data_IF_976972844451
#
_entry.id   IF_976972844451
#
_cell.length_a   1.000
_cell.length_b   1.000
_cell.length_c   1.000
_cell.angle_alpha   90.00
_cell.angle_beta   90.00
_cell.angle_gamma   90.00
#
_symmetry.space_group_name_H-M   'P 1'
#
loop_
_entity.id
_entity.type
_entity.pdbx_description
1 polymer ?
#
# COMPACT_ATOMS: atom_id res chain seq x y z
N UNK A 1 -19.93 12.94 -5.63
CA UNK A 1 -19.99 12.06 -6.14
C UNK A 1 -18.83 11.42 -6.12
N UNK A 2 -18.06 10.34 -6.01
CA UNK A 2 -16.97 9.85 -6.28
C UNK A 2 -16.91 9.20 -7.35
N UNK A 3 -15.93 9.84 -8.27
CA UNK A 3 -15.96 8.71 -10.03
C UNK A 3 -15.33 7.81 -9.50
N UNK A 4 -16.03 6.70 -9.81
CA UNK A 4 -15.25 5.26 -10.06
C UNK A 4 -14.12 5.30 -10.98
N UNK A 5 -13.14 5.69 -10.97
CA UNK A 5 -11.93 5.94 -12.02
C UNK A 5 -11.39 4.07 -11.48
N UNK A 6 -11.32 3.85 -12.90
CA UNK A 6 -11.20 2.53 -12.81
C UNK A 6 -9.25 2.20 -13.50
N UNK A 7 -8.95 2.38 -12.22
CA UNK A 7 -7.64 3.38 -12.08
C UNK A 7 -6.76 1.74 -12.60
N UNK A 8 -6.91 0.60 -12.86
CA UNK A 8 -6.22 -0.38 -13.37
C UNK A 8 -6.45 -1.07 -14.44
N UNK A 9 -5.70 -1.24 -15.47
CA UNK A 9 -5.30 -2.27 -16.13
C UNK A 9 -4.98 -3.55 -15.77
N UNK A 10 -5.81 -5.06 -16.15
CA UNK A 10 -5.52 -5.83 -15.18
C UNK A 10 -3.94 -6.44 -15.15
N UNK A 11 -3.33 -5.69 -16.06
CA UNK A 11 -1.44 -5.81 -16.07
C UNK A 11 -0.69 -5.64 -15.04
N UNK A 12 -0.95 -4.13 -14.94
CA UNK A 12 -1.08 -3.28 -14.01
C UNK A 12 -1.13 -3.84 -12.39
N UNK A 13 -2.20 -3.77 -11.70
CA UNK A 13 -2.90 -4.76 -10.74
C UNK A 13 -2.07 -5.92 -10.63
N UNK A 14 -1.49 -6.99 -11.74
CA UNK A 14 -0.90 -8.20 -11.70
C UNK A 14 0.47 -7.61 -11.44
N UNK A 15 1.22 -6.66 -11.80
CA UNK A 15 2.69 -6.44 -11.67
C UNK A 15 2.56 -5.83 -9.95
N UNK A 16 1.99 -5.21 -10.01
CA UNK A 16 1.83 -4.74 -8.37
C UNK A 16 1.66 -5.74 -7.24
N UNK A 17 1.00 -6.75 -6.96
CA UNK A 17 0.59 -8.56 -7.13
C UNK A 17 1.59 -8.93 -6.91
N UNK A 18 2.54 -8.88 -7.71
CA UNK A 18 3.60 -9.46 -7.95
C UNK A 18 4.92 -9.36 -7.19
N UNK A 19 4.83 -7.93 -7.07
CA UNK A 19 6.25 -7.20 -6.22
C UNK A 19 5.81 -7.57 -4.91
N UNK A 20 4.83 -7.62 -3.91
CA UNK A 20 3.89 -7.55 -2.73
C UNK A 20 4.81 -9.10 -2.07
N UNK A 21 5.04 -10.18 -3.61
CA UNK A 21 4.86 -11.50 -3.21
C UNK A 21 3.80 -11.67 -1.46
N UNK A 22 2.98 -11.61 -1.54
CA UNK A 22 1.83 -11.50 -0.59
C UNK A 22 2.31 -12.53 0.62
N UNK A 23 2.78 -13.29 0.67
CA UNK A 23 2.98 -14.32 2.02
C UNK A 23 4.12 -13.99 3.12
N UNK A 24 5.19 -13.06 2.14
CA UNK A 24 6.12 -12.27 2.81
C UNK A 24 5.46 -11.03 3.29
N UNK A 25 4.37 -10.25 2.77
CA UNK A 25 3.74 -8.74 3.39
C UNK A 25 3.00 -9.32 4.75
N UNK A 26 2.10 -10.71 4.45
CA UNK A 26 1.54 -11.16 5.50
C UNK A 26 2.24 -11.73 6.98
N UNK A 27 3.90 -11.84 6.86
CA UNK A 27 4.28 -11.95 7.89
C UNK A 27 5.18 -10.92 8.56
N UNK A 28 4.71 -9.53 8.14
CA UNK A 28 5.04 -8.00 8.69
C UNK A 28 3.95 -7.94 9.72
N UNK A 29 4.98 -7.22 10.96
CA UNK A 29 3.77 -6.58 11.68
C UNK A 29 3.11 -5.68 11.30
N UNK A 30 1.87 -5.24 12.06
CA UNK A 30 0.63 -4.67 11.50
C UNK A 30 1.49 -3.31 11.67
N UNK A 31 2.20 -3.48 12.58
CA UNK A 31 2.97 -1.46 12.92
C UNK A 31 4.51 -1.49 13.22
N UNK A 32 4.47 -1.14 11.94
CA UNK A 32 6.35 -0.52 11.62
C UNK A 32 6.83 0.94 12.13
N UNK A 33 7.99 0.88 12.99
CA UNK A 33 8.33 1.82 13.29
C UNK A 33 7.76 3.23 14.55
N UNK A 34 7.16 2.74 15.06
CA UNK A 34 6.77 3.40 16.24
C UNK A 34 5.63 2.78 17.26
N UNK A 35 6.30 3.05 18.48
CA UNK A 35 5.32 2.10 19.22
C UNK A 35 3.52 2.71 19.55
N UNK A 36 3.20 3.91 18.58
CA UNK A 36 1.97 4.22 18.82
C UNK A 36 1.63 4.32 16.92
N UNK A 37 1.61 3.47 16.52
CA UNK A 37 0.97 3.59 14.95
C UNK A 37 -0.31 4.37 14.83
N UNK A 38 -0.98 4.44 15.98
CA UNK A 38 -2.43 5.38 16.07
C UNK A 38 -2.22 6.89 16.10
N UNK A 39 -1.16 7.43 15.57
CA UNK A 39 -0.78 8.78 16.13
C UNK A 39 -0.87 9.62 14.93
N UNK A 40 -2.43 9.30 14.09
CA UNK A 40 -2.81 10.30 12.98
C UNK A 40 -1.94 10.58 11.73
N UNK A 41 -0.75 10.11 11.61
CA UNK A 41 0.71 10.66 10.98
C UNK A 41 1.56 9.21 10.96
N UNK A 42 0.44 7.81 10.73
CA UNK A 42 1.04 7.02 9.79
C UNK A 42 0.18 7.05 8.76
N UNK A 43 0.88 6.04 8.04
CA UNK A 43 0.56 5.48 6.01
C UNK A 43 0.40 4.09 6.34
N UNK A 44 -0.57 4.02 5.19
CA UNK A 44 -1.07 2.27 5.39
C UNK A 44 -0.94 1.62 3.83
N UNK A 45 -0.54 0.70 3.63
CA UNK A 45 -0.82 -0.51 2.63
C UNK A 45 -1.62 -1.62 3.02
N UNK A 46 -2.88 -1.56 2.22
CA UNK A 46 -3.97 -2.55 2.35
C UNK A 46 -4.06 -3.68 1.50
N UNK A 47 -4.00 -4.74 1.86
CA UNK A 47 -3.88 -5.66 0.25
C UNK A 47 -5.22 -6.49 0.81
N UNK A 48 -6.68 -6.62 0.49
CA UNK A 48 -7.59 -7.24 0.60
C UNK A 48 -7.63 -8.67 -0.71
N UNK A 49 -8.06 -9.36 -0.70
CA UNK A 49 -8.09 -10.94 -1.39
C UNK A 49 -9.57 -11.07 -0.96
N UNK A 50 -10.20 -12.17 -1.62
CA UNK A 50 -11.29 -12.42 -1.32
C UNK A 50 -11.36 -12.98 -0.14
N UNK A 51 -10.78 -13.89 0.41
CA UNK A 51 -10.33 -14.98 1.84
C UNK A 51 -9.89 -13.98 3.12
N UNK A 52 -9.12 -12.92 2.55
CA UNK A 52 -8.16 -12.52 3.69
C UNK A 52 -7.55 -11.50 3.50
N UNK A 53 -7.85 -10.05 4.24
CA UNK A 53 -7.03 -8.88 4.42
C UNK A 53 -5.94 -8.48 5.27
N UNK A 54 -5.12 -7.89 4.84
CA UNK A 54 -3.82 -7.78 5.70
C UNK A 54 -3.61 -6.05 5.17
N UNK A 55 -2.73 -5.54 6.40
CA UNK A 55 -3.14 -3.50 6.74
C UNK A 55 -1.64 -3.53 7.43
N UNK A 56 -0.38 -3.05 6.94
CA UNK A 56 0.61 -2.88 7.47
C UNK A 56 0.52 -1.28 7.96
N UNK A 57 0.53 -0.48 8.88
CA UNK A 57 0.73 0.77 9.12
C UNK A 57 2.51 1.45 9.69
N UNK A 58 2.74 2.20 8.78
CA UNK A 58 4.32 2.69 9.00
C UNK A 58 4.07 4.39 9.18
N UNK A 59 5.27 4.96 9.41
CA UNK A 59 5.35 6.03 9.57
C UNK A 59 5.22 7.08 8.32
N UNK A 60 4.29 7.85 8.10
CA UNK A 60 4.57 8.94 6.87
C UNK A 60 5.81 8.95 5.95
N UNK A 61 6.37 8.55 4.54
CA UNK A 61 7.41 9.32 3.78
C UNK A 61 8.27 7.59 4.09
N UNK A 62 8.14 6.88 4.93
CA UNK A 62 9.08 6.01 5.46
C UNK A 62 9.01 4.48 4.71
N UNK A 63 9.81 4.10 3.88
CA UNK A 63 9.41 2.85 2.74
C UNK A 63 10.32 1.48 3.90
N UNK A 64 9.18 0.39 3.76
CA UNK A 64 9.88 -0.75 4.44
C UNK A 64 10.54 -1.29 3.70
N UNK A 65 11.25 -2.19 4.78
CA UNK A 65 12.61 -2.68 4.17
C UNK A 65 11.84 -3.78 3.60
N UNK A 66 12.78 -4.10 1.80
CA UNK A 66 12.11 -5.69 0.48
C UNK A 66 10.56 -5.55 0.08
N UNK A 67 9.69 -4.01 0.42
CA UNK A 67 8.86 -3.42 0.24
C UNK A 67 8.76 -2.11 -0.41
N UNK A 68 10.75 -1.20 -0.75
CA UNK A 68 10.15 -0.08 -0.94
C UNK A 68 9.65 -0.06 -2.31
N UNK A 69 10.25 -0.96 -3.46
CA UNK A 69 9.15 -0.61 -5.04
C UNK A 69 7.94 -0.42 -4.43
N UNK A 70 6.85 -1.16 -4.01
CA UNK A 70 5.72 -1.01 -4.36
C UNK A 70 4.98 -0.13 -3.76
N UNK A 71 5.96 0.30 -2.32
CA UNK A 71 5.60 1.98 -1.81
C UNK A 71 5.76 2.80 -2.54
N UNK A 72 6.56 2.94 -3.41
CA UNK A 72 7.15 4.10 -4.39
C UNK A 72 6.26 3.95 -5.45
N UNK A 73 5.53 2.77 -6.46
CA UNK A 73 4.63 2.85 -6.88
C UNK A 73 3.31 3.35 -6.35
N UNK A 74 2.88 2.85 -5.42
CA UNK A 74 1.74 3.28 -4.75
C UNK A 74 1.76 4.48 -4.22
N UNK A 75 3.00 5.14 -3.87
CA UNK A 75 2.94 6.86 -4.06
C UNK A 75 2.96 7.32 -5.21
N UNK A 76 3.41 6.88 -5.94
CA UNK A 76 3.28 7.80 -7.52
C UNK A 76 2.21 7.64 -8.12
N UNK A 77 1.39 6.53 -7.75
CA UNK A 77 -0.06 6.47 -8.40
C UNK A 77 -1.36 7.13 -7.76
N UNK A 78 -1.25 7.48 -6.34
CA UNK A 78 -2.00 8.55 -5.18
C UNK A 78 -1.57 9.37 -5.59
N UNK A 79 -0.32 10.27 -5.73
CA UNK A 79 0.45 11.47 -6.24
C UNK A 79 -0.58 11.55 -7.96
N UNK A 80 0.04 10.79 -8.95
CA UNK A 80 -1.14 10.88 -10.02
C UNK A 80 -2.05 11.64 -9.76
N UNK A 81 -3.07 10.40 -9.26
CA UNK A 81 -4.57 10.53 -8.94
C UNK A 81 -4.66 11.76 -8.01
N UNK A 82 -4.26 12.49 -7.31
CA UNK A 82 -4.41 13.51 -6.48
C UNK A 82 -4.44 15.09 -8.07
N UNK A 83 -2.79 14.92 -8.57
CA UNK A 83 -2.92 15.94 -9.37
C UNK A 83 -3.96 16.00 -10.68
N UNK A 84 -4.35 14.68 -11.05
CA UNK A 84 -5.50 14.43 -12.08
C UNK A 84 -7.02 15.19 -11.33
N UNK A 85 -7.10 15.90 -10.12
CA UNK A 85 -8.47 15.91 -9.57
C UNK A 85 -8.38 17.84 -9.60
#
# INVERSE_FOLDING_TARGET
>A
MVKKVNLFASKQAKELIDLVGFNSFQSLDDCLGYPDCADGRAEWIEIRTRNQSKRIMFKNGNLIKDFEQIILQLTNLRNQYINDL
#
